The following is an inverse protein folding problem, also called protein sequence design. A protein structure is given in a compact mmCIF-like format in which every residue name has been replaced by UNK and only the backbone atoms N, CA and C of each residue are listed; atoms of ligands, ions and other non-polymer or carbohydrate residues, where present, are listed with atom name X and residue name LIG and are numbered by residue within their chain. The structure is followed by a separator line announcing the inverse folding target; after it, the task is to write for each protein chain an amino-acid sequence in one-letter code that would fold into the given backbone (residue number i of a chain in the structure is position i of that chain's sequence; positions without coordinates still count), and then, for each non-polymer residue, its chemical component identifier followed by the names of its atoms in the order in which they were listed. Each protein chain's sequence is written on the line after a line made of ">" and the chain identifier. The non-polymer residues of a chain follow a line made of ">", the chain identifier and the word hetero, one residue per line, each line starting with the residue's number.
data_IF_235106016916
#
_entry.id   IF_235106016916
#
_cell.length_a   1.000
_cell.length_b   1.000
_cell.length_c   1.000
_cell.angle_alpha   90.00
_cell.angle_beta   90.00
_cell.angle_gamma   90.00
#
_symmetry.space_group_name_H-M   'P 1'
#
loop_
_entity.id
_entity.type
_entity.pdbx_description
1 polymer ?
#
# COMPACT_ATOMS: atom_id res chain seq x y z
N UNK A 1 -9.17 -32.19 8.00
CA UNK A 1 -7.54 -32.36 6.74
C UNK A 1 -8.28 -31.67 5.65
N UNK A 2 -8.49 -30.47 4.69
CA UNK A 2 -8.70 -30.27 3.51
C UNK A 2 -8.12 -31.54 2.48
N UNK A 3 -9.18 -31.82 1.90
CA UNK A 3 -8.69 -32.85 0.86
C UNK A 3 -8.55 -32.49 -0.32
N UNK A 4 -7.16 -32.78 -0.51
CA UNK A 4 -6.90 -32.01 -1.97
C UNK A 4 -7.36 -32.32 -3.17
N UNK A 5 -8.31 -33.80 -3.38
CA UNK A 5 -8.87 -33.99 -4.21
C UNK A 5 -9.90 -32.78 -4.82
N UNK A 6 -10.12 -32.21 -3.83
CA UNK A 6 -11.98 -31.26 -3.52
C UNK A 6 -11.28 -30.25 -4.44
N UNK A 7 -9.65 -29.37 -3.79
CA UNK A 7 -9.42 -28.38 -4.08
C UNK A 7 -9.04 -28.77 -5.69
N UNK A 8 -8.56 -29.77 -6.56
CA UNK A 8 -8.19 -30.18 -7.77
C UNK A 8 -9.43 -30.30 -8.40
N UNK A 9 -10.77 -30.81 -8.14
CA UNK A 9 -12.37 -30.83 -8.72
C UNK A 9 -12.63 -29.79 -9.15
N UNK A 10 -12.69 -28.36 -7.41
CA UNK A 10 -12.53 -27.53 -8.06
C UNK A 10 -12.07 -26.22 -8.36
N UNK A 11 -11.02 -26.73 -8.83
CA UNK A 11 -10.13 -25.61 -10.14
C UNK A 11 -10.10 -26.20 -11.03
N UNK A 12 -10.37 -27.67 -11.87
CA UNK A 12 -11.59 -28.29 -13.05
C UNK A 12 -12.06 -27.50 -13.34
N UNK A 13 -13.10 -27.66 -12.29
CA UNK A 13 -14.76 -26.99 -12.44
C UNK A 13 -14.56 -25.30 -12.89
N UNK A 14 -13.60 -24.61 -12.07
CA UNK A 14 -13.60 -23.37 -12.41
C UNK A 14 -13.11 -23.25 -13.79
N UNK A 15 -11.66 -23.78 -13.93
CA UNK A 15 -11.42 -23.91 -15.56
C UNK A 15 -12.16 -24.02 -16.71
N UNK A 16 -13.60 -24.91 -16.46
CA UNK A 16 -14.16 -25.55 -17.61
C UNK A 16 -15.57 -24.40 -17.53
N UNK A 17 -15.29 -23.14 -16.89
CA UNK A 17 -16.64 -22.57 -16.59
C UNK A 17 -16.48 -20.81 -17.81
N UNK A 18 -17.45 -21.20 -19.42
CA UNK A 18 -17.80 -20.58 -19.91
C UNK A 18 -17.88 -18.70 -19.38
N UNK A 19 -17.65 -17.39 -20.14
CA UNK A 19 -17.63 -16.51 -20.19
C UNK A 19 -19.33 -16.15 -19.62
N UNK A 20 -20.28 -16.94 -20.09
CA UNK A 20 -21.84 -16.61 -19.57
C UNK A 20 -21.53 -17.09 -17.94
N UNK A 21 -20.90 -18.00 -17.45
CA UNK A 21 -21.06 -18.26 -16.19
C UNK A 21 -20.70 -17.21 -15.14
N UNK A 22 -19.52 -16.36 -15.67
CA UNK A 22 -18.91 -15.50 -15.00
C UNK A 22 -19.88 -14.45 -13.66
N UNK A 23 -20.80 -14.35 -14.26
CA UNK A 23 -22.61 -14.02 -14.04
C UNK A 23 -22.96 -14.19 -12.54
N UNK A 24 -22.61 -15.26 -12.38
CA UNK A 24 -23.25 -16.07 -11.06
C UNK A 24 -22.02 -16.27 -10.39
N UNK A 25 -20.54 -16.82 -10.81
CA UNK A 25 -19.53 -16.67 -10.18
C UNK A 25 -19.64 -14.98 -8.93
N UNK A 26 -19.39 -14.48 -10.01
CA UNK A 26 -19.40 -12.88 -8.92
C UNK A 26 -20.83 -12.77 -7.61
N UNK A 27 -21.52 -13.42 -7.19
CA UNK A 27 -22.24 -13.91 -6.63
C UNK A 27 -21.55 -14.79 -5.23
N UNK A 28 -20.87 -14.85 -5.59
CA UNK A 28 -19.39 -15.27 -4.79
C UNK A 28 -18.11 -15.57 -4.62
N UNK A 29 -17.88 -14.11 -5.15
CA UNK A 29 -16.46 -14.04 -5.12
C UNK A 29 -16.19 -13.64 -3.84
N UNK A 30 -16.81 -12.98 -2.91
CA UNK A 30 -15.73 -13.28 -1.34
C UNK A 30 -15.54 -14.03 -0.95
N UNK A 31 -16.46 -14.86 -0.91
CA UNK A 31 -16.33 -16.85 -0.65
C UNK A 31 -15.00 -17.30 -1.50
N UNK A 32 -15.40 -16.79 -3.10
CA UNK A 32 -14.06 -17.20 -3.51
C UNK A 32 -12.27 -16.56 -3.32
N UNK A 33 -12.38 -15.86 -3.16
CA UNK A 33 -11.60 -14.77 -2.28
C UNK A 33 -10.73 -15.65 -0.86
N UNK A 34 -12.03 -16.02 0.21
CA UNK A 34 -11.24 -16.33 1.09
C UNK A 34 -10.94 -17.97 1.01
N UNK A 35 -12.19 -18.61 0.03
CA UNK A 35 -11.17 -19.95 -0.03
C UNK A 35 -9.64 -19.98 -0.61
N UNK A 36 -9.43 -18.77 -1.53
CA UNK A 36 -8.08 -19.05 -2.30
C UNK A 36 -6.99 -18.57 -1.32
N UNK A 37 -7.57 -17.46 -0.18
CA UNK A 37 -6.59 -17.11 0.23
C UNK A 37 -6.17 -18.06 1.75
N UNK A 38 -7.45 -18.65 1.78
CA UNK A 38 -7.32 -20.59 2.95
C UNK A 38 -6.04 -21.49 2.08
N UNK A 39 -6.38 -21.57 0.77
CA UNK A 39 -5.29 -22.50 0.26
C UNK A 39 -4.08 -21.87 0.40
N UNK A 40 -3.69 -20.52 -0.33
CA UNK A 40 -2.52 -19.74 -0.21
C UNK A 40 -1.76 -20.08 1.30
N UNK A 41 -2.36 -19.99 2.40
CA UNK A 41 -1.80 -20.64 3.93
C UNK A 41 -1.67 -21.87 4.00
N UNK A 42 -2.16 -22.80 3.40
CA UNK A 42 -1.98 -24.14 3.70
C UNK A 42 -1.18 -24.67 2.47
N UNK A 43 -1.10 -24.17 1.42
CA UNK A 43 0.54 -24.71 0.85
C UNK A 43 1.43 -24.04 1.18
N UNK A 44 1.79 -23.08 1.68
CA UNK A 44 2.87 -21.96 2.74
C UNK A 44 2.92 -23.42 3.94
N UNK A 45 1.87 -23.34 4.74
CA UNK A 45 2.38 -24.65 6.27
C UNK A 45 2.81 -25.65 5.66
N UNK A 46 2.30 -26.49 4.58
CA UNK A 46 2.86 -28.02 3.21
C UNK A 46 4.66 -27.38 3.30
N UNK A 47 4.68 -26.27 2.85
CA UNK A 47 6.02 -26.02 2.06
C UNK A 47 6.89 -25.39 3.74
N UNK A 48 6.41 -24.70 4.26
CA UNK A 48 7.22 -25.17 5.80
C UNK A 48 7.60 -26.46 5.90
N UNK A 49 6.45 -27.06 6.49
CA UNK A 49 7.25 -28.19 7.18
C UNK A 49 8.03 -28.78 6.24
N UNK A 50 7.96 -28.78 4.75
CA UNK A 50 9.06 -29.51 3.68
C UNK A 50 9.94 -29.16 3.57
N UNK A 51 10.68 -27.63 4.36
CA UNK A 51 11.86 -27.25 4.59
C UNK A 51 12.76 -27.57 5.84
N UNK A 52 11.58 -27.99 7.26
CA UNK A 52 12.20 -28.79 8.13
C UNK A 52 12.40 -29.95 8.46
N UNK A 53 11.82 -30.88 7.44
CA UNK A 53 12.02 -32.42 7.16
C UNK A 53 12.95 -32.38 6.49
N UNK A 54 13.72 -31.59 5.76
CA UNK A 54 14.99 -31.59 4.49
C UNK A 54 15.99 -31.34 5.40
N UNK A 55 15.87 -30.30 6.66
CA UNK A 55 17.08 -30.29 7.33
C UNK A 55 17.52 -31.13 8.26
N UNK A 56 17.32 -32.36 8.74
CA UNK A 56 17.49 -32.87 9.59
C UNK A 56 17.87 -34.38 9.30
N UNK A 57 18.42 -34.68 8.18
CA UNK A 57 19.13 -35.70 8.07
C UNK A 57 20.56 -36.17 8.33
N UNK A 58 20.02 -36.88 9.59
CA UNK A 58 20.88 -37.56 10.37
C UNK A 58 20.29 -39.05 10.03
N UNK A 59 21.58 -39.70 10.20
CA UNK A 59 21.53 -41.00 9.34
C UNK A 59 21.62 -41.98 10.31
N UNK A 60 20.12 -42.39 10.44
CA UNK A 60 19.50 -43.56 11.28
C UNK A 60 18.35 -44.85 10.31
N UNK A 61 19.05 -46.03 9.71
CA UNK A 61 18.66 -46.93 9.25
C UNK A 61 18.07 -47.69 10.26
N UNK A 62 16.67 -48.09 10.37
CA UNK A 62 16.65 -49.44 10.82
C UNK A 62 14.79 -49.92 10.24
N UNK A 63 14.28 -51.04 9.14
CA UNK A 63 13.31 -51.81 8.97
C UNK A 63 11.71 -51.13 9.39
N UNK A 64 11.17 -52.06 8.49
CA UNK A 64 9.73 -51.55 8.89
C UNK A 64 9.02 -52.93 9.41
N UNK A 65 7.70 -52.58 10.46
CA UNK A 65 6.71 -53.60 10.36
C UNK A 65 5.26 -52.59 11.11
N UNK A 66 4.20 -53.47 10.31
CA UNK A 66 3.10 -53.65 10.42
C UNK A 66 2.32 -52.74 11.58
N UNK A 67 1.02 -52.03 10.80
CA UNK A 67 -0.24 -52.31 11.09
C UNK A 67 -1.54 -51.52 11.22
N UNK A 68 -2.71 -52.00 10.85
CA UNK A 68 -4.20 -51.45 10.85
C UNK A 68 -4.23 -50.13 12.29
N UNK A 69 -5.17 -49.72 12.24
CA UNK A 69 -6.43 -49.55 12.57
C UNK A 69 -7.09 -48.27 11.76
N UNK A 70 -8.14 -47.96 11.14
CA UNK A 70 -9.24 -47.25 11.63
C UNK A 70 -9.89 -47.02 13.23
N UNK A 71 -10.58 -46.12 12.93
CA UNK A 71 -12.11 -45.67 13.28
C UNK A 71 -13.27 -45.07 12.90
N UNK A 72 -14.26 -45.79 12.50
CA UNK A 72 -15.15 -44.87 12.01
C UNK A 72 -16.15 -44.03 12.74
N UNK A 73 -16.64 -43.07 13.45
CA UNK A 73 -18.13 -43.06 13.83
C UNK A 73 -18.84 -41.43 13.92
N UNK A 74 -20.06 -41.51 13.10
CA UNK A 74 -21.33 -41.13 13.40
C UNK A 74 -21.40 -39.10 13.64
N UNK A 75 -22.35 -38.78 12.53
CA UNK A 75 -22.76 -37.60 12.35
C UNK A 75 -23.99 -37.57 13.83
N UNK A 76 -24.42 -36.89 14.94
CA UNK A 76 -25.71 -35.91 14.54
C UNK A 76 -26.09 -35.04 15.27
N UNK A 77 -27.00 -34.01 14.73
CA UNK A 77 -26.50 -32.37 15.74
C UNK A 77 -27.78 -32.04 16.59
N UNK A 78 -28.01 -30.76 16.99
CA UNK A 78 -28.86 -30.21 17.48
C UNK A 78 -28.16 -29.30 18.70
N UNK A 79 -28.59 -28.04 19.18
CA UNK A 79 -29.98 -27.62 18.67
C UNK A 79 -29.88 -25.64 19.54
N UNK A 80 -30.47 -25.01 19.06
CA UNK A 80 -30.95 -23.59 19.72
C UNK A 80 -31.12 -23.18 21.12
N UNK A 81 -30.09 -22.23 21.81
CA UNK A 81 -30.92 -21.60 22.32
C UNK A 81 -30.26 -20.03 22.70
N UNK A 82 -30.73 -18.89 22.62
CA UNK A 82 -30.68 -17.90 23.38
C UNK A 82 -30.28 -17.16 24.77
N UNK A 83 -30.26 -16.58 24.93
CA UNK A 83 -29.17 -16.04 26.37
C UNK A 83 -28.22 -14.41 26.27
N UNK A 84 -29.06 -13.80 26.30
CA UNK A 84 -28.97 -12.66 26.93
C UNK A 84 -28.28 -12.01 28.11
N UNK A 85 -27.61 -10.92 28.02
CA UNK A 85 -27.59 -10.17 29.10
C UNK A 85 -26.47 -9.05 28.72
N UNK A 86 -26.75 -7.90 28.94
CA UNK A 86 -26.04 -6.41 29.41
C UNK A 86 -25.11 -6.93 30.90
N UNK A 87 -24.08 -6.03 31.02
CA UNK A 87 -23.34 -5.52 31.95
C UNK A 87 -22.64 -4.13 31.80
N UNK A 88 -22.83 -2.88 32.20
CA UNK A 88 -21.93 -1.39 31.92
C UNK A 88 -20.73 -2.36 33.20
N UNK A 89 -19.57 -1.39 33.13
CA UNK A 89 -18.49 -1.01 33.65
C UNK A 89 -18.21 0.58 33.66
N UNK A 90 -18.20 0.72 35.03
CA UNK A 90 -17.91 2.19 35.55
C UNK A 90 -16.34 2.35 35.30
N UNK A 91 -15.63 3.94 35.32
CA UNK A 91 -14.81 4.62 35.17
C UNK A 91 -14.69 5.01 36.84
N UNK A 92 -13.70 4.82 37.19
CA UNK A 92 -13.45 5.37 38.12
C UNK A 92 -11.99 6.44 38.08
N UNK A 93 -12.51 7.85 37.92
CA UNK A 93 -11.19 8.69 38.63
C UNK A 93 -10.60 9.27 39.70
N UNK A 94 -9.36 9.77 39.71
CA UNK A 94 -9.10 9.95 41.03
C UNK A 94 -7.89 10.81 40.45
N UNK A 95 -7.17 11.61 41.48
CA UNK A 95 -6.30 12.35 41.31
C UNK A 95 -5.26 13.05 41.66
N UNK A 96 -4.54 14.11 40.90
CA UNK A 96 -4.00 15.26 41.95
C UNK A 96 -2.59 14.64 42.81
N UNK A 97 -1.15 14.91 42.49
CA UNK A 97 -0.17 14.90 44.07
C UNK A 97 1.08 15.61 43.77
N UNK A 98 1.07 17.12 44.08
CA UNK A 98 2.46 17.61 44.33
C UNK A 98 4.11 17.37 44.39
N UNK A 99 4.80 18.48 43.73
CA UNK A 99 5.94 18.84 44.29
C UNK A 99 7.14 18.09 45.22
N UNK A 100 8.60 18.33 44.42
CA UNK A 100 9.18 18.40 45.38
C UNK A 100 10.90 18.73 44.64
N UNK A 101 11.45 19.35 45.25
CA UNK A 101 12.53 20.67 44.64
C UNK A 101 14.15 19.94 45.25
N UNK A 102 15.22 19.81 44.01
CA UNK A 102 16.75 19.78 44.33
C UNK A 102 17.20 18.91 44.89
N UNK A 103 18.37 19.24 45.33
CA UNK A 103 19.57 19.85 43.89
C UNK A 103 20.98 18.85 43.65
N UNK A 104 21.58 19.52 42.66
CA UNK A 104 22.86 19.01 42.14
C UNK A 104 24.17 18.42 42.50
N UNK A 105 24.28 17.38 41.39
CA UNK A 105 26.34 17.18 41.65
C UNK A 105 26.66 17.28 40.43
N UNK A 106 28.17 17.75 40.25
CA UNK A 106 28.79 18.19 39.13
C UNK A 106 29.66 16.50 39.20
N UNK A 107 29.79 16.20 37.71
CA UNK A 107 30.96 15.38 37.30
C UNK A 107 31.15 16.13 36.20
N UNK A 108 32.69 16.41 36.29
CA UNK A 108 33.83 16.74 36.02
C UNK A 108 34.57 15.34 35.16
N UNK A 109 33.63 15.44 33.40
CA UNK A 109 33.80 14.13 32.46
C UNK A 109 33.95 15.39 31.46
N UNK A 110 35.37 14.69 30.31
CA UNK A 110 35.92 14.86 29.41
C UNK A 110 35.01 14.54 28.12
N UNK A 111 34.06 16.01 28.01
CA UNK A 111 33.44 15.77 27.08
C UNK A 111 33.89 16.10 25.80
N UNK A 112 34.34 14.89 24.83
CA UNK A 112 34.57 14.89 23.26
C UNK A 112 33.66 15.26 22.92
N UNK A 113 33.63 16.59 22.49
CA UNK A 113 32.42 17.10 21.60
C UNK A 113 32.33 16.46 20.40
N UNK A 114 30.89 16.02 20.35
CA UNK A 114 31.07 15.07 19.31
C UNK A 114 31.03 15.95 18.00
N UNK A 115 31.48 15.70 17.29
CA UNK A 115 31.80 16.16 15.52
C UNK A 115 30.17 16.97 15.30
N UNK A 116 30.38 18.15 14.23
CA UNK A 116 29.15 19.18 13.99
C UNK A 116 28.62 17.88 12.83
N UNK A 117 28.98 17.15 12.23
CA UNK A 117 28.32 16.36 11.60
C UNK A 117 27.39 15.08 11.96
N UNK A 118 27.83 14.99 13.25
CA UNK A 118 26.90 13.65 13.97
C UNK A 118 25.42 13.27 14.27
N UNK A 119 25.66 14.98 14.75
CA UNK A 119 24.21 15.71 15.53
C UNK A 119 23.18 16.10 14.32
N UNK A 120 23.72 16.17 12.81
CA UNK A 120 22.44 16.55 12.05
C UNK A 120 22.18 15.37 11.00
N UNK A 121 22.71 13.82 11.29
CA UNK A 121 22.34 12.77 10.72
C UNK A 121 21.42 12.73 11.80
N UNK A 122 20.88 12.78 13.38
CA UNK A 122 20.22 12.60 13.88
C UNK A 122 18.36 13.05 13.62
N UNK A 123 18.60 14.44 12.92
CA UNK A 123 17.19 14.85 12.53
C UNK A 123 16.25 13.97 11.69
N UNK A 124 16.93 13.51 10.97
CA UNK A 124 15.76 12.95 9.85
C UNK A 124 15.95 11.41 9.61
N UNK A 125 15.58 10.68 11.03
CA UNK A 125 15.87 9.64 10.50
C UNK A 125 15.42 8.49 9.29
N UNK A 126 14.14 9.05 8.91
CA UNK A 126 13.27 8.77 8.10
C UNK A 126 13.95 8.87 6.49
N UNK A 127 14.41 10.33 6.55
CA UNK A 127 15.01 10.38 5.26
C UNK A 127 16.34 9.87 5.29
N UNK A 128 17.32 9.82 5.94
CA UNK A 128 18.28 8.89 5.82
C UNK A 128 18.40 7.48 5.45
N UNK A 129 17.24 6.78 6.61
CA UNK A 129 17.00 5.59 5.92
C UNK A 129 16.03 5.31 4.64
N UNK A 130 15.31 6.28 4.05
CA UNK A 130 15.19 6.19 2.84
C UNK A 130 16.25 6.27 1.70
N UNK A 131 17.23 7.29 1.70
CA UNK A 131 18.68 7.29 1.00
C UNK A 131 19.79 6.19 1.26
N UNK A 132 19.37 5.72 2.40
CA UNK A 132 20.37 5.05 2.36
C UNK A 132 20.01 3.29 1.79
N UNK A 133 19.03 3.31 1.62
CA UNK A 133 17.89 1.86 0.98
C UNK A 133 17.74 2.22 -0.67
N UNK A 134 18.27 3.57 -1.41
CA UNK A 134 18.43 3.70 -2.17
C UNK A 134 19.57 3.77 -2.93
N UNK A 135 20.74 4.38 -2.54
CA UNK A 135 21.79 4.56 -2.63
C UNK A 135 22.74 3.03 -2.03
N UNK A 136 21.91 1.88 -1.84
CA UNK A 136 22.68 0.66 -2.14
C UNK A 136 22.77 0.28 -3.26
N UNK A 137 24.18 0.12 -3.65
CA UNK A 137 24.21 -0.49 -4.98
C UNK A 137 23.79 -1.46 -5.72
N UNK A 138 23.56 -2.29 -4.83
CA UNK A 138 22.59 -3.55 -5.56
C UNK A 138 21.04 -2.51 -6.13
N UNK A 139 20.67 -2.09 -5.03
CA UNK A 139 19.53 -1.43 -5.18
C UNK A 139 19.17 -0.66 -6.00
N UNK A 140 20.27 0.72 -5.90
CA UNK A 140 20.10 1.37 -7.17
C UNK A 140 20.51 0.96 -8.67
N UNK A 141 21.20 0.42 -8.96
CA UNK A 141 21.14 -0.38 -9.83
C UNK A 141 19.99 -1.01 -10.70
N UNK A 142 19.44 -2.13 -9.97
CA UNK A 142 18.41 -2.64 -10.36
C UNK A 142 17.08 -1.85 -10.48
N UNK A 143 16.95 -0.46 -9.97
CA UNK A 143 16.10 0.83 -9.73
C UNK A 143 16.45 0.90 -11.40
N UNK A 144 17.72 1.72 -11.76
CA UNK A 144 17.91 2.28 -12.71
C UNK A 144 17.63 1.56 -14.09
N UNK A 145 17.97 0.30 -14.07
CA UNK A 145 18.02 -0.86 -14.92
C UNK A 145 16.30 -1.22 -15.17
N UNK A 146 15.59 -1.74 -14.39
CA UNK A 146 14.41 -1.93 -14.50
C UNK A 146 13.38 -0.31 -15.40
N UNK A 147 13.47 0.90 -14.39
CA UNK A 147 13.51 1.84 -15.42
C UNK A 147 13.74 2.38 -16.74
N UNK A 148 14.86 1.72 -17.03
CA UNK A 148 15.52 2.11 -18.47
C UNK A 148 14.88 1.03 -19.72
N UNK A 149 13.86 0.10 -18.91
CA UNK A 149 13.00 -0.46 -19.71
C UNK A 149 11.67 -0.21 -19.84
N UNK A 150 10.84 -0.13 -21.06
CA UNK A 150 9.67 0.21 -21.25
C UNK A 150 8.88 -0.94 -20.38
N UNK A 151 7.44 -0.55 -19.01
CA UNK A 151 7.06 -1.54 -18.45
C UNK A 151 6.18 -2.14 -19.52
N UNK A 152 5.43 -3.08 -19.42
CA UNK A 152 4.32 -3.46 -19.84
C UNK A 152 3.12 -3.95 -18.95
N UNK A 153 2.11 -2.47 -19.45
CA UNK A 153 1.36 -2.41 -18.50
C UNK A 153 -0.21 -3.86 -18.49
N UNK A 154 0.21 -4.55 -19.51
CA UNK A 154 -0.88 -5.70 -20.14
C UNK A 154 -2.03 -4.71 -20.33
N UNK A 155 -3.03 -5.63 -20.29
CA UNK A 155 -4.73 -5.76 -20.58
C UNK A 155 -4.84 -5.35 -18.69
N UNK A 156 -5.71 -4.29 -18.26
CA UNK A 156 -6.34 -4.19 -17.28
C UNK A 156 -7.64 -4.82 -17.41
N UNK A 157 -7.42 -6.07 -16.57
CA UNK A 157 -9.16 -6.38 -16.70
C UNK A 157 -10.31 -5.74 -16.57
N UNK A 158 -11.43 -5.78 -17.74
CA UNK A 158 -12.17 -5.13 -17.33
C UNK A 158 -12.97 -4.91 -16.74
N UNK A 159 -13.03 -4.39 -15.35
CA UNK A 159 -12.81 -4.46 -13.95
C UNK A 159 -14.53 -3.63 -14.14
N UNK A 160 -15.74 -4.54 -14.01
CA UNK A 160 -17.10 -4.58 -14.35
C UNK A 160 -17.58 -3.87 -13.21
N UNK A 161 -16.93 -3.42 -12.04
CA UNK A 161 -17.36 -2.96 -10.56
C UNK A 161 -16.40 -2.18 -9.83
N UNK A 162 -16.94 -0.35 -10.03
CA UNK A 162 -15.66 0.08 -9.32
C UNK A 162 -14.79 1.01 -10.09
N UNK A 163 -14.00 1.71 -9.29
CA UNK A 163 -13.11 2.37 -9.80
C UNK A 163 -11.84 1.68 -10.14
N UNK A 164 -11.51 1.02 -11.27
CA UNK A 164 -10.11 0.62 -11.54
C UNK A 164 -8.48 0.99 -10.74
N UNK A 165 -8.88 2.32 -10.80
CA UNK A 165 -7.37 2.23 -9.96
C UNK A 165 -7.33 2.05 -8.71
N UNK A 166 -8.47 1.91 -8.04
CA UNK A 166 -8.69 1.47 -6.47
C UNK A 166 -8.32 -0.21 -6.59
N UNK A 167 -8.71 -0.76 -7.02
CA UNK A 167 -8.70 -2.21 -7.37
C UNK A 167 -7.42 -2.58 -7.53
N UNK A 168 -6.98 -2.25 -8.79
CA UNK A 168 -5.88 -2.05 -8.83
C UNK A 168 -4.52 -1.40 -7.43
N UNK A 169 -4.63 -0.68 -7.43
CA UNK A 169 -4.14 -0.33 -5.76
C UNK A 169 -4.16 -1.74 -4.62
N UNK A 170 -5.28 -2.01 -4.61
CA UNK A 170 -6.01 -3.26 -3.75
C UNK A 170 -5.07 -4.52 -4.10
N UNK A 171 -5.13 -4.93 -5.32
CA UNK A 171 -4.19 -6.26 -6.31
C UNK A 171 -2.76 -5.64 -5.96
N UNK A 172 -1.91 -4.81 -6.27
CA UNK A 172 -0.30 -4.32 -6.38
C UNK A 172 -0.28 -3.94 -4.91
N UNK A 173 -0.97 -4.22 -3.58
CA UNK A 173 -0.94 -3.51 -2.27
C UNK A 173 0.04 -5.30 -1.73
N UNK A 174 -0.21 -6.10 -2.38
CA UNK A 174 -0.26 -7.78 -1.66
C UNK A 174 1.63 -7.84 -1.68
N UNK A 175 1.91 -8.69 -0.51
CA UNK A 175 3.17 -8.78 0.32
C UNK A 175 3.74 -9.82 -1.06
N UNK A 176 4.98 -9.23 -1.34
CA UNK A 176 6.09 -9.70 -2.18
C UNK A 176 6.26 -9.38 -3.60
N UNK A 177 5.48 -7.99 -3.70
CA UNK A 177 5.73 -7.14 -5.13
C UNK A 177 6.65 -6.56 -6.14
N UNK A 178 6.60 -6.86 -7.30
CA UNK A 178 7.40 -6.92 -8.38
C UNK A 178 7.79 -5.13 -8.74
N UNK A 179 8.37 -4.75 -9.01
CA UNK A 179 8.69 -2.91 -9.63
C UNK A 179 7.59 -2.95 -10.10
N UNK A 180 7.14 -3.97 -11.45
CA UNK A 180 5.42 -3.69 -12.30
C UNK A 180 4.15 -3.33 -10.96
N UNK A 181 3.93 -4.29 -10.17
CA UNK A 181 3.21 -3.45 -8.95
C UNK A 181 3.49 -2.58 -8.57
N UNK A 182 4.49 -2.17 -7.60
CA UNK A 182 4.84 -1.02 -7.37
C UNK A 182 4.48 0.57 -8.40
N UNK A 183 4.88 0.21 -9.72
CA UNK A 183 4.68 1.00 -10.50
C UNK A 183 3.33 1.32 -10.76
N UNK A 184 2.67 0.04 -11.35
CA UNK A 184 1.00 0.14 -11.60
C UNK A 184 0.56 0.74 -10.39
N UNK A 185 0.56 0.14 -8.48
CA UNK A 185 0.00 1.16 -7.64
C UNK A 185 0.62 2.76 -7.53
N UNK A 186 1.64 3.32 -8.15
CA UNK A 186 2.04 4.47 -8.22
C UNK A 186 1.51 5.15 -9.54
N UNK A 187 1.16 4.83 -10.34
CA UNK A 187 0.24 5.16 -11.13
C UNK A 187 -1.06 5.53 -11.21
N UNK A 188 -1.78 4.24 -10.44
CA UNK A 188 -3.36 4.28 -9.93
C UNK A 188 -3.02 5.40 -9.00
N UNK A 189 -2.43 5.74 -7.71
CA UNK A 189 -2.42 6.84 -6.89
C UNK A 189 -2.19 8.15 -7.62
N UNK A 190 -1.26 8.31 -8.49
CA UNK A 190 -0.83 9.63 -9.13
C UNK A 190 -1.66 9.85 -10.20
N UNK A 191 -2.91 9.36 -10.60
CA UNK A 191 -3.89 9.12 -11.34
C UNK A 191 -4.97 10.41 -10.92
N UNK A 192 -5.53 9.21 -9.35
CA UNK A 192 -6.35 9.78 -8.88
C UNK A 192 -5.87 11.30 -7.81
N UNK A 193 -5.06 11.47 -7.54
CA UNK A 193 -4.66 12.89 -6.97
C UNK A 193 -4.52 13.92 -8.13
N UNK A 194 -4.28 13.53 -9.24
CA UNK A 194 -4.12 14.72 -10.14
C UNK A 194 -5.75 15.10 -10.64
N UNK A 195 -6.61 14.22 -10.53
CA UNK A 195 -8.39 13.95 -10.73
C UNK A 195 -8.53 14.76 -9.81
N UNK A 196 -8.07 14.96 -8.39
CA UNK A 196 -8.54 15.63 -7.38
C UNK A 196 -8.46 17.15 -7.59
N UNK A 197 -6.62 17.14 -7.72
CA UNK A 197 -6.11 18.28 -7.67
C UNK A 197 -6.82 19.34 -8.62
N UNK A 198 -7.72 18.87 -10.07
CA UNK A 198 -8.00 19.53 -11.08
C UNK A 198 -9.40 19.65 -10.51
N UNK A 199 -9.93 19.16 -10.12
CA UNK A 199 -11.42 19.00 -9.77
C UNK A 199 -11.46 20.03 -8.68
N UNK A 200 -10.29 20.34 -7.81
CA UNK A 200 -9.98 20.97 -6.42
C UNK A 200 -10.23 22.39 -6.91
N UNK A 201 -9.13 22.31 -8.14
CA UNK A 201 -8.75 23.88 -8.91
C UNK A 201 -10.33 24.35 -9.84
N UNK A 202 -11.09 23.56 -10.32
CA UNK A 202 -12.21 23.85 -11.07
C UNK A 202 -13.38 24.31 -9.90
N UNK A 203 -13.43 23.71 -8.92
CA UNK A 203 -14.80 24.35 -7.90
C UNK A 203 -14.71 25.16 -7.10
N UNK A 204 -13.02 25.39 -6.57
CA UNK A 204 -12.72 26.07 -5.58
C UNK A 204 -11.53 27.15 -5.23
N UNK A 205 -11.38 26.84 -7.11
CA UNK A 205 -10.25 27.66 -7.09
C UNK A 205 -9.32 27.89 -6.32
N UNK A 206 -8.46 26.27 -6.19
CA UNK A 206 -7.50 26.15 -4.99
C UNK A 206 -6.79 25.10 -5.45
N UNK A 207 -5.44 25.03 -5.21
CA UNK A 207 -4.62 23.64 -4.89
C UNK A 207 -3.88 23.16 -4.05
N UNK A 208 -4.30 21.70 -3.58
CA UNK A 208 -3.97 21.56 -2.31
C UNK A 208 -2.53 21.42 -2.64
N UNK A 209 -2.40 20.76 -3.94
CA UNK A 209 -0.97 20.43 -4.11
C UNK A 209 0.04 21.38 -4.27
N UNK A 210 -0.30 22.66 -4.56
CA UNK A 210 0.26 24.29 -4.60
C UNK A 210 0.53 24.80 -2.90
N UNK A 211 -0.65 24.92 -2.40
CA UNK A 211 -0.62 25.05 -1.29
C UNK A 211 0.35 24.26 0.18
N UNK A 212 0.29 22.96 -0.69
CA UNK A 212 1.34 22.01 0.16
C UNK A 212 2.63 22.36 -0.18
N UNK A 213 3.66 22.92 -1.30
CA UNK A 213 4.86 22.96 -1.53
C UNK A 213 4.94 24.24 -1.54
N UNK A 214 4.42 24.94 -1.12
CA UNK A 214 4.58 26.19 -0.54
C UNK A 214 4.61 26.36 1.23
N UNK A 215 3.85 25.78 1.65
CA UNK A 215 3.66 26.14 3.39
C UNK A 215 3.89 24.14 3.77
N UNK A 216 4.82 23.59 3.98
CA UNK A 216 4.85 22.17 3.95
C UNK A 216 4.03 21.96 5.54
N UNK A 217 3.71 22.96 6.39
CA UNK A 217 3.46 22.83 7.42
C UNK A 217 2.08 23.54 7.57
N UNK A 218 1.29 23.36 6.66
CA UNK A 218 -0.27 23.93 6.10
C UNK A 218 -0.55 22.44 6.15
N UNK A 219 -1.04 22.15 7.59
CA UNK A 219 -1.83 20.77 8.26
C UNK A 219 -2.32 20.01 7.25
N UNK A 220 -2.17 19.57 7.38
CA UNK A 220 -3.55 18.33 6.36
C UNK A 220 -4.31 18.45 7.55
N UNK A 221 -5.29 19.81 7.33
CA UNK A 221 -6.45 19.84 8.23
C UNK A 221 -7.28 18.85 7.20
N UNK A 222 -7.98 17.82 7.26
CA UNK A 222 -8.99 17.30 6.51
C UNK A 222 -9.63 18.70 5.69
N UNK A 223 -9.33 19.06 4.98
CA UNK A 223 -10.05 20.19 3.99
C UNK A 223 -11.37 18.96 3.48
N UNK A 224 -12.07 20.29 3.79
CA UNK A 224 -13.65 19.27 3.60
C UNK A 224 -13.77 19.30 2.02
N UNK A 225 -12.86 19.82 1.60
CA UNK A 225 -13.00 19.53 -0.27
C UNK A 225 -12.69 18.01 -0.66
N UNK A 226 -11.62 17.37 -0.06
CA UNK A 226 -11.03 16.27 -0.65
C UNK A 226 -12.52 14.86 0.39
N UNK A 227 -12.85 15.61 1.50
CA UNK A 227 -14.65 14.14 1.86
C UNK A 227 -15.24 14.62 1.03
N UNK A 228 -15.50 15.73 0.20
CA UNK A 228 -16.63 16.35 -0.79
C UNK A 228 -16.45 15.48 -1.91
N UNK A 229 -15.03 15.74 -2.18
CA UNK A 229 -14.42 14.80 -3.46
C UNK A 229 -15.33 13.71 -3.61
N UNK A 230 -14.55 13.04 -2.60
CA UNK A 230 -14.81 11.21 -1.85
C UNK A 230 -16.48 10.95 -2.04
N UNK A 231 -17.14 11.95 -1.69
CA UNK A 231 -18.32 11.27 -1.61
C UNK A 231 -19.54 11.42 -2.81
N UNK A 232 -18.49 12.34 -4.00
CA UNK A 232 -19.85 12.76 -4.95
C UNK A 232 -18.86 11.94 -5.64
N UNK A 233 -17.78 10.99 -5.85
CA UNK A 233 -17.11 10.37 -7.19
C UNK A 233 -17.24 8.59 -6.58
N UNK A 234 -16.71 8.76 -5.59
CA UNK A 234 -16.85 7.32 -5.20
C UNK A 234 -18.22 6.35 -4.48
N UNK A 235 -18.39 5.27 -4.31
CA UNK A 235 -19.06 4.44 -3.49
C UNK A 235 -18.77 4.19 -2.17
N UNK A 236 -19.61 4.39 -1.24
CA UNK A 236 -19.09 4.36 0.08
C UNK A 236 -18.07 3.29 0.73
N UNK A 237 -18.20 1.87 -0.27
CA UNK A 237 -16.99 0.74 0.08
C UNK A 237 -15.91 1.36 -0.39
N UNK A 238 -15.94 2.41 -1.29
CA UNK A 238 -14.75 2.40 -2.35
C UNK A 238 -13.80 3.72 -1.43
N UNK A 239 -14.85 4.91 -0.83
CA UNK A 239 -14.61 5.92 -0.30
C UNK A 239 -13.04 6.26 0.53
N UNK A 240 -12.53 4.73 1.52
CA UNK A 240 -11.77 4.69 2.50
C UNK A 240 -10.08 4.38 1.72
N UNK A 241 -10.54 3.78 0.55
CA UNK A 241 -9.19 3.24 0.22
C UNK A 241 -8.94 4.36 -1.25
N UNK A 242 -10.32 5.18 -1.59
CA UNK A 242 -10.09 6.31 -2.63
C UNK A 242 -9.25 7.40 -1.53
N UNK A 243 -9.70 7.74 -1.38
CA UNK A 243 -8.82 8.75 0.28
C UNK A 243 -7.54 8.61 0.51
N UNK A 244 -7.15 7.18 0.61
CA UNK A 244 -6.10 6.57 1.28
C UNK A 244 -4.83 6.79 0.18
N UNK A 245 -5.79 6.57 -1.48
CA UNK A 245 -4.73 6.62 -2.04
C UNK A 245 -4.61 7.58 -3.07
N UNK A 246 -5.69 9.04 -2.82
CA UNK A 246 -5.65 10.23 -3.11
C UNK A 246 -4.09 10.84 -2.45
N UNK A 247 -4.53 10.49 -1.23
CA UNK A 247 -3.49 11.11 0.45
C UNK A 247 -2.17 10.88 -0.20
N UNK A 248 -1.53 9.58 -0.55
CA UNK A 248 -0.60 9.09 -1.06
C UNK A 248 0.04 10.23 -2.53
N UNK A 249 -0.79 9.74 -3.43
CA UNK A 249 -0.72 10.54 -4.76
C UNK A 249 -0.66 12.15 -4.39
N UNK A 250 -1.00 12.99 -3.66
CA UNK A 250 -0.91 14.17 -3.44
C UNK A 250 0.38 14.52 -2.72
N UNK A 251 1.06 13.45 -2.22
CA UNK A 251 2.59 13.28 -1.41
C UNK A 251 3.48 13.14 -2.88
N UNK A 252 3.21 12.38 -4.09
CA UNK A 252 4.03 12.26 -5.05
C UNK A 252 3.89 13.62 -5.60
N UNK A 253 2.99 14.78 -5.82
CA UNK A 253 2.56 15.57 -6.62
C UNK A 253 3.38 17.32 -6.01
N UNK A 254 3.35 17.10 -4.31
CA UNK A 254 3.53 17.69 -3.85
C UNK A 254 5.34 17.70 -3.89
N UNK A 255 5.63 16.74 -3.46
CA UNK A 255 7.61 16.41 -3.67
C UNK A 255 7.94 16.26 -5.11
N UNK A 256 6.87 16.46 -5.97
CA UNK A 256 7.62 16.45 -8.02
C UNK A 256 7.72 18.17 -7.52
N UNK A 257 6.49 19.22 -6.85
CA UNK A 257 6.76 20.41 -7.10
C UNK A 257 7.85 21.08 -6.34
N UNK A 258 8.15 20.58 -5.68
CA UNK A 258 9.42 20.45 -4.32
C UNK A 258 10.58 20.23 -5.03
N UNK A 259 10.86 19.17 -5.55
CA UNK A 259 11.50 18.38 -6.19
C UNK A 259 12.57 19.44 -7.66
N UNK A 260 10.95 20.12 -8.22
CA UNK A 260 11.18 20.45 -9.68
C UNK A 260 11.63 19.42 -11.05
N UNK A 261 11.81 18.53 -11.05
CA UNK A 261 10.93 17.34 -11.50
C UNK A 261 10.06 16.03 -11.34
N UNK A 262 9.45 16.00 -12.21
CA UNK A 262 8.24 14.76 -11.89
C UNK A 262 8.78 13.56 -12.00
N UNK A 263 9.77 13.35 -12.80
CA UNK A 263 10.51 11.69 -12.99
C UNK A 263 11.04 11.50 -11.54
N UNK A 264 11.66 11.99 -10.62
CA UNK A 264 11.17 11.79 -9.45
C UNK A 264 10.53 10.66 -8.81
N UNK A 265 9.21 10.79 -8.62
CA UNK A 265 8.41 10.06 -8.76
C UNK A 265 8.09 8.50 -9.17
N UNK A 266 8.76 8.37 -10.20
CA UNK A 266 9.31 7.00 -11.06
C UNK A 266 10.26 6.03 -9.76
N UNK A 267 11.36 6.66 -9.51
CA UNK A 267 11.93 6.32 -8.24
C UNK A 267 11.44 6.20 -7.04
N UNK A 268 10.58 7.04 -6.52
CA UNK A 268 9.73 6.71 -5.31
C UNK A 268 8.76 5.84 -5.01
N UNK A 269 7.77 5.76 -6.33
CA UNK A 269 7.24 4.85 -6.05
C UNK A 269 7.59 2.99 -5.98
N UNK A 270 8.63 3.04 -6.92
CA UNK A 270 9.39 1.31 -6.10
C UNK A 270 9.94 1.41 -4.89
N UNK A 271 9.90 2.34 -4.14
CA UNK A 271 10.50 2.18 -2.77
C UNK A 271 8.91 2.75 -1.93
N UNK A 272 8.02 3.12 -2.21
CA UNK A 272 7.13 3.89 -1.80
C UNK A 272 7.05 3.97 -0.24
N UNK A 273 6.91 2.78 0.25
CA UNK A 273 6.60 2.09 2.05
C UNK A 273 7.56 3.26 2.60
N UNK A 274 8.88 3.38 2.14
CA UNK A 274 10.30 4.13 2.73
C UNK A 274 9.35 5.63 2.96
N UNK A 275 9.27 6.10 1.30
CA UNK A 275 9.05 7.11 1.07
C UNK A 275 7.05 8.00 1.83
N UNK A 276 6.63 6.49 2.08
CA UNK A 276 5.57 7.14 2.81
C UNK A 276 5.84 7.48 4.52
N UNK A 277 6.53 6.96 4.96
CA UNK A 277 7.22 7.36 6.31
C UNK A 277 7.84 8.83 6.42
N UNK A 278 7.94 9.55 5.37
CA UNK A 278 8.93 10.67 5.31
C UNK A 278 7.98 11.88 5.36
N UNK A 279 8.12 12.78 6.94
CA UNK A 279 7.13 13.42 6.77
C UNK A 279 7.32 14.98 5.91
N UNK A 280 6.01 15.62 5.42
CA UNK A 280 5.99 16.38 4.51
C UNK A 280 6.99 17.75 5.11
N UNK A 281 7.19 17.56 6.20
CA UNK A 281 8.36 18.95 6.48
C UNK A 281 9.46 18.67 6.49
N UNK A 282 9.75 17.05 6.10
CA UNK A 282 11.07 16.60 5.79
C UNK A 282 11.39 16.53 4.25
N UNK A 283 10.79 16.90 3.52
CA UNK A 283 10.83 16.51 2.18
C UNK A 283 11.81 17.90 1.14
N UNK A 284 12.41 18.92 2.21
CA UNK A 284 12.92 19.56 1.66
C UNK A 284 14.49 18.91 1.83
N UNK A 285 14.59 18.51 2.54
CA UNK A 285 15.64 17.79 3.13
C UNK A 285 15.86 16.47 2.53
N UNK A 286 14.90 15.64 2.08
CA UNK A 286 15.04 14.75 1.36
C UNK A 286 15.39 15.07 -0.21
N UNK A 287 14.95 16.10 -0.70
CA UNK A 287 15.47 16.76 -2.13
C UNK A 287 16.56 17.04 -2.09
N UNK A 288 17.42 17.43 -0.89
CA UNK A 288 18.93 17.60 -1.20
C UNK A 288 19.48 16.34 -1.38
N UNK A 289 19.01 15.38 -0.20
CA UNK A 289 19.64 13.42 -0.21
C UNK A 289 19.45 12.78 -1.55
N UNK A 290 18.75 13.39 -2.45
CA UNK A 290 18.40 12.86 -3.58
C UNK A 290 19.18 13.40 -5.14
N UNK A 291 20.17 14.46 -4.59
CA UNK A 291 21.30 15.20 -5.31
C UNK A 291 21.81 13.65 -6.41
N UNK A 292 22.09 12.96 -5.81
CA UNK A 292 22.62 11.89 -6.94
C UNK A 292 22.09 11.14 -8.15
N UNK A 293 20.49 11.66 -7.63
CA UNK A 293 19.27 10.90 -8.46
C UNK A 293 18.76 11.93 -9.60
N UNK A 294 19.30 13.16 -9.69
CA UNK A 294 19.23 14.18 -10.25
C UNK A 294 18.95 14.13 -11.96
N UNK A 295 20.17 14.09 -12.06
CA UNK A 295 19.89 13.92 -13.63
C UNK A 295 19.24 12.20 -14.16
N UNK A 296 19.09 11.62 -13.13
CA UNK A 296 18.28 10.34 -13.85
C UNK A 296 16.77 10.61 -13.65
N UNK A 297 16.75 11.52 -12.51
CA UNK A 297 15.14 11.89 -12.33
C UNK A 297 14.58 12.80 -13.73
N UNK A 298 15.63 13.66 -14.01
CA UNK A 298 15.64 14.67 -15.09
C UNK A 298 15.21 13.59 -16.45
N UNK A 299 16.14 12.54 -16.68
CA UNK A 299 15.76 11.63 -17.48
C UNK A 299 14.60 11.02 -18.11
N UNK A 300 13.60 11.10 -16.74
CA UNK A 300 12.73 10.13 -16.86
C UNK A 300 11.63 11.11 -16.69
N UNK A 301 11.20 12.25 -16.52
CA UNK A 301 10.44 13.02 -16.74
C UNK A 301 9.52 12.77 -17.70
N UNK A 302 9.38 12.65 -18.94
CA UNK A 302 9.17 12.21 -19.97
C UNK A 302 8.56 10.97 -20.02
N UNK A 303 9.28 9.55 -19.37
CA UNK A 303 9.00 8.37 -19.15
C UNK A 303 7.60 8.45 -18.58
N UNK A 304 7.60 9.16 -17.42
CA UNK A 304 6.46 9.44 -16.58
C UNK A 304 5.39 9.66 -16.94
N UNK A 305 5.46 11.14 -17.79
CA UNK A 305 4.43 11.50 -18.82
C UNK A 305 3.56 10.54 -19.70
N UNK A 306 4.81 9.83 -20.79
CA UNK A 306 4.31 8.68 -21.35
C UNK A 306 3.95 7.83 -20.82
N UNK A 307 4.06 6.99 -19.73
CA UNK A 307 3.75 5.87 -18.96
C UNK A 307 2.36 5.91 -18.31
N UNK A 308 1.76 7.56 -17.85
CA UNK A 308 1.02 7.49 -17.01
C UNK A 308 -0.30 7.74 -18.21
N UNK A 309 -0.22 8.51 -19.46
CA UNK A 309 -0.95 8.38 -19.98
C UNK A 309 -1.35 6.67 -21.18
N UNK A 310 -0.28 5.86 -20.95
CA UNK A 310 -0.46 4.69 -21.65
C UNK A 310 -1.02 3.95 -20.58
N UNK A 311 -0.99 4.13 -18.95
CA UNK A 311 -1.62 3.39 -18.14
C UNK A 311 -3.16 4.14 -18.16
N UNK A 312 -3.60 5.32 -18.16
CA UNK A 312 -4.77 5.67 -18.11
C UNK A 312 -5.43 5.44 -19.66
N UNK A 313 -5.18 5.71 -20.87
CA UNK A 313 -5.71 5.07 -22.21
C UNK A 313 -5.73 3.17 -22.22
N UNK A 314 -5.20 2.61 -20.82
CA UNK A 314 -5.51 1.10 -20.60
C UNK A 314 -6.48 0.88 -19.43
N UNK A 315 -6.72 1.73 -18.53
CA UNK A 315 -7.25 2.05 -17.83
C UNK A 315 -9.06 3.05 -18.53
N UNK A 316 -9.66 1.68 -18.50
CA UNK A 316 -10.90 2.40 -19.49
C UNK A 316 -12.22 3.13 -18.40
N UNK A 317 -11.56 4.11 -18.13
CA UNK A 317 -12.39 4.80 -17.06
C UNK A 317 -12.65 6.15 -17.44
N UNK A 318 -14.08 6.33 -17.84
CA UNK A 318 -14.70 7.68 -18.52
C UNK A 318 -14.09 8.82 -17.06
N UNK A 319 -13.29 9.91 -17.77
CA UNK A 319 -13.11 10.74 -16.64
C UNK A 319 -14.15 11.51 -16.18
N UNK A 320 -14.60 11.56 -15.04
CA UNK A 320 -16.54 11.66 -14.77
C UNK A 320 -16.25 13.18 -15.44
N UNK A 321 -17.11 13.61 -16.15
CA UNK A 321 -17.72 15.13 -16.28
C UNK A 321 -18.72 15.35 -15.23
N UNK A 322 -18.00 15.97 -13.98
CA UNK A 322 -18.44 16.67 -12.43
C UNK A 322 -18.52 17.86 -13.26
N UNK A 323 -18.63 18.46 -14.28
CA UNK A 323 -18.45 20.02 -14.69
C UNK A 323 -20.15 19.38 -15.58
N UNK A 324 -21.14 19.05 -14.32
CA UNK A 324 -22.22 19.35 -14.64
C UNK A 324 -22.63 21.07 -14.18
N UNK A 325 -22.65 21.45 -15.01
CA UNK A 325 -23.23 23.11 -14.80
C UNK A 325 -24.31 23.58 -13.56
N UNK A 326 -23.67 24.11 -12.31
CA UNK A 326 -24.94 24.23 -11.09
C UNK A 326 -25.84 25.09 -11.63
N UNK A 327 -25.42 26.06 -13.03
CA UNK A 327 -26.46 26.78 -13.58
C UNK A 327 -27.20 26.57 -14.81
N UNK A 328 -27.21 25.07 -15.34
CA UNK A 328 -28.26 25.00 -16.54
C UNK A 328 -29.54 24.78 -15.92
N UNK A 329 -30.17 26.28 -16.26
CA UNK A 329 -31.93 26.27 -15.75
C UNK A 329 -32.22 27.17 -17.00
#
# INVERSE_FOLDING_TARGET
>A
MLNLNIILEATDVLTTLSDTDIGVLLHYEGKLVDALQALQRTVRAVQAVRIETVGSGGTATVSPDSSFSNPASTLQPAEIAAGNKNTHSEVPTSPSGSDNRSPNYTTDGTETEPSSDDKEKSQWPKVVALCSHLNNKERSAAIKEYLSCTPDFGEMCAWKSGDPRITEIAICSSPGNCYDACLRRGLSQRSLAVEFDEWERATHDKSRVRELSEDLKARLKRTGHLETFIQARFKNNEAEAAQVAISHGLKWLVFESIYGHNGVSLVLMLVFSRFRDVKYEDLPQLKKELKDWEDFAIGKSSCLEEWQSSYEGKSSYTKCGLVSDPYAT
#
